data_IF_735359628965
#
_entry.id   IF_735359628965
#
_cell.length_a   1.000
_cell.length_b   1.000
_cell.length_c   1.000
_cell.angle_alpha   90.00
_cell.angle_beta   90.00
_cell.angle_gamma   90.00
#
_symmetry.space_group_name_H-M   'P 1'
#
loop_
_entity.id
_entity.type
_entity.pdbx_description
1 polymer ?
#
# COMPACT_ATOMS: atom_id res chain seq x y z
N UNK A 1 -17.57 -18.31 -0.06
CA UNK A 1 -17.51 -16.85 -1.05
C UNK A 1 -18.32 -16.05 -0.70
N UNK A 2 -18.01 -14.60 0.10
CA UNK A 2 -18.77 -13.46 0.00
C UNK A 2 -18.86 -12.60 -0.35
N UNK A 3 -19.81 -12.09 -2.00
CA UNK A 3 -19.76 -11.46 -2.53
C UNK A 3 -18.78 -11.17 -4.00
N UNK A 4 -18.45 -12.63 -3.85
CA UNK A 4 -17.81 -13.53 -4.86
C UNK A 4 -16.33 -13.52 -5.01
N UNK A 5 -16.12 -12.50 -3.40
CA UNK A 5 -14.28 -12.64 -3.18
C UNK A 5 -14.30 -13.64 -2.21
N UNK A 6 -12.84 -14.37 -1.88
CA UNK A 6 -12.60 -15.52 -1.33
C UNK A 6 -12.20 -15.20 0.15
N UNK A 7 -12.32 -15.92 1.38
CA UNK A 7 -12.23 -15.69 2.42
C UNK A 7 -10.87 -15.08 2.55
N UNK A 8 -9.31 -15.70 1.86
CA UNK A 8 -8.62 -14.39 2.11
C UNK A 8 -8.42 -13.14 1.88
N UNK A 9 -9.22 -12.76 0.62
CA UNK A 9 -9.11 -11.10 0.64
C UNK A 9 -10.54 -10.64 1.98
N UNK A 10 -11.05 -11.29 2.23
CA UNK A 10 -11.72 -10.88 3.43
C UNK A 10 -10.93 -10.73 4.75
N UNK A 11 -10.26 -11.59 5.15
CA UNK A 11 -9.10 -11.44 6.26
C UNK A 11 -8.37 -10.17 6.22
N UNK A 12 -7.75 -10.21 4.82
CA UNK A 12 -7.01 -9.16 4.93
C UNK A 12 -7.63 -7.58 4.88
N UNK A 13 -8.92 -7.51 4.36
CA UNK A 13 -9.57 -6.61 4.15
C UNK A 13 -9.95 -6.30 5.75
N UNK A 14 -10.56 -6.89 6.58
CA UNK A 14 -10.45 -7.08 8.18
C UNK A 14 -9.20 -6.39 8.68
N UNK A 15 -8.08 -6.93 8.44
CA UNK A 15 -6.96 -6.56 8.88
C UNK A 15 -6.55 -5.01 8.59
N UNK A 16 -6.85 -4.42 7.43
CA UNK A 16 -6.42 -3.14 6.69
C UNK A 16 -7.99 -2.34 7.26
N UNK A 17 -9.25 -2.76 7.46
CA UNK A 17 -9.82 -1.76 8.93
C UNK A 17 -9.27 -1.53 9.97
N UNK A 18 -9.42 -2.58 10.68
CA UNK A 18 -8.79 -2.56 12.03
C UNK A 18 -7.36 -1.49 12.20
N UNK A 19 -6.50 -1.77 10.95
CA UNK A 19 -5.39 -1.18 11.24
C UNK A 19 -5.33 0.52 10.50
N UNK A 20 -6.47 0.69 9.77
CA UNK A 20 -6.64 2.52 9.58
C UNK A 20 -7.66 2.66 10.47
N UNK A 21 -8.28 2.12 11.35
CA UNK A 21 -9.36 2.50 12.87
C UNK A 21 -8.27 3.06 13.88
N UNK A 22 -7.14 2.61 13.71
CA UNK A 22 -6.21 2.82 14.56
C UNK A 22 -4.72 3.98 14.47
N UNK A 23 -4.45 4.07 12.82
CA UNK A 23 -3.88 5.05 12.29
C UNK A 23 -4.56 6.71 12.39
N UNK A 24 -4.56 7.41 13.96
CA UNK A 24 -4.97 8.34 13.94
C UNK A 24 -4.08 9.57 14.40
N UNK A 25 -2.72 8.80 14.63
CA UNK A 25 -1.04 10.25 15.00
C UNK A 25 -1.45 10.95 13.83
N UNK A 26 -1.41 9.92 13.04
CA UNK A 26 -1.44 11.62 11.73
C UNK A 26 -1.85 12.53 11.63
N UNK A 27 -3.67 12.02 11.89
CA UNK A 27 -4.05 13.45 11.80
C UNK A 27 -4.12 14.43 13.55
N UNK A 28 -3.63 14.27 14.49
CA UNK A 28 -4.20 14.50 15.72
C UNK A 28 -2.37 15.42 15.68
N UNK A 29 -1.58 15.04 15.14
CA UNK A 29 0.48 15.25 14.79
C UNK A 29 0.57 16.99 14.79
N UNK A 30 -0.38 17.53 14.18
CA UNK A 30 0.01 18.93 14.25
C UNK A 30 -0.60 19.80 15.51
N UNK A 31 -1.61 19.24 15.80
CA UNK A 31 -2.54 19.59 16.68
C UNK A 31 -1.47 19.15 18.67
N UNK A 32 -1.01 17.85 18.63
CA UNK A 32 0.21 17.54 19.66
C UNK A 32 1.41 18.39 19.58
N UNK A 33 1.65 18.65 18.48
CA UNK A 33 3.06 19.74 18.29
C UNK A 33 3.24 21.18 18.77
N UNK A 34 1.82 21.71 18.56
CA UNK A 34 1.01 22.83 18.73
C UNK A 34 0.99 23.05 20.37
N UNK A 35 0.21 21.79 20.70
CA UNK A 35 -0.37 22.14 22.03
C UNK A 35 0.59 21.40 22.59
N UNK A 36 0.88 20.47 22.89
CA UNK A 36 1.84 19.76 23.73
C UNK A 36 3.50 20.30 23.97
N UNK A 37 4.06 20.14 22.74
CA UNK A 37 5.57 20.66 22.46
C UNK A 37 5.11 22.08 22.47
N UNK A 38 4.21 22.68 22.12
CA UNK A 38 4.25 24.19 22.24
C UNK A 38 5.13 24.87 21.12
N UNK A 39 5.68 23.78 19.69
CA UNK A 39 6.18 24.26 18.95
C UNK A 39 5.73 25.39 18.32
N UNK A 40 6.43 26.70 17.62
CA UNK A 40 5.99 27.50 17.04
C UNK A 40 5.30 26.74 14.74
N UNK A 41 4.25 27.55 14.82
CA UNK A 41 3.75 26.73 13.48
C UNK A 41 4.56 26.58 12.43
N UNK A 42 5.74 26.96 11.96
CA UNK A 42 6.24 27.16 10.75
C UNK A 42 7.16 25.83 11.05
N UNK A 43 7.96 25.81 12.51
CA UNK A 43 8.45 24.64 12.35
C UNK A 43 7.69 23.48 12.67
N UNK A 44 6.70 23.28 13.54
CA UNK A 44 5.45 21.99 12.98
C UNK A 44 5.37 21.98 11.53
N UNK A 45 5.19 23.10 10.84
CA UNK A 45 5.25 23.00 9.30
C UNK A 45 5.59 21.68 8.86
N UNK A 46 7.04 22.44 9.27
CA UNK A 46 8.65 21.28 8.49
C UNK A 46 9.08 19.90 9.29
N UNK A 47 8.30 19.55 10.14
CA UNK A 47 8.08 18.52 11.11
C UNK A 47 7.26 17.60 10.47
N UNK A 48 6.01 17.82 10.18
CA UNK A 48 5.04 16.97 9.61
C UNK A 48 5.54 17.22 7.83
N UNK A 49 5.88 17.86 7.18
CA UNK A 49 6.33 17.64 5.99
C UNK A 49 7.59 16.46 5.70
N UNK A 50 8.22 16.25 7.16
CA UNK A 50 9.09 14.94 6.84
C UNK A 50 8.36 13.97 7.06
N UNK A 51 7.27 13.72 7.66
CA UNK A 51 7.11 11.93 7.35
C UNK A 51 6.07 12.14 6.20
N UNK A 52 5.83 13.43 5.10
CA UNK A 52 5.13 13.34 4.03
C UNK A 52 6.44 12.95 3.10
N UNK A 53 7.64 13.63 3.24
CA UNK A 53 8.39 12.72 2.55
C UNK A 53 9.12 11.46 2.77
N UNK A 54 9.19 11.13 4.17
CA UNK A 54 9.47 9.96 4.34
C UNK A 54 8.47 8.63 3.10
N UNK A 55 6.80 9.03 3.65
CA UNK A 55 5.83 8.67 2.92
C UNK A 55 6.40 8.47 1.47
N UNK A 56 6.55 9.44 0.58
CA UNK A 56 6.83 9.28 -0.21
C UNK A 56 7.88 8.04 -0.63
N UNK A 57 9.22 8.26 0.06
CA UNK A 57 10.10 7.74 -0.07
C UNK A 57 10.02 5.66 -0.12
N UNK A 58 9.09 5.40 1.38
CA UNK A 58 8.53 4.55 1.29
C UNK A 58 7.72 3.86 0.26
N UNK A 59 6.71 4.46 -0.26
CA UNK A 59 6.07 4.40 -1.43
C UNK A 59 6.44 3.36 -2.46
N UNK A 60 7.82 4.34 -2.63
CA UNK A 60 8.52 4.28 -4.30
C UNK A 60 9.49 2.96 -3.90
N UNK A 61 9.93 3.18 -2.88
CA UNK A 61 10.76 1.49 -3.04
C UNK A 61 10.26 0.41 -1.96
N UNK A 62 8.68 0.74 -1.67
CA UNK A 62 7.81 -0.31 -1.44
C UNK A 62 7.43 -1.49 -2.39
N UNK A 63 7.74 -0.74 -3.50
CA UNK A 63 6.77 -1.50 -4.76
C UNK A 63 8.07 -2.39 -5.18
N UNK A 64 9.20 -2.01 -5.47
CA UNK A 64 10.50 -2.67 -5.69
C UNK A 64 11.12 -3.94 -5.03
N UNK A 65 10.62 -3.24 -3.42
CA UNK A 65 11.04 -4.02 -2.48
C UNK A 65 10.23 -5.17 -1.85
N UNK A 66 8.96 -5.19 -2.49
CA UNK A 66 8.38 -6.23 -1.94
C UNK A 66 8.14 -7.23 -3.58
N UNK A 67 8.47 -6.89 -4.51
CA UNK A 67 8.86 -7.92 -5.79
C UNK A 67 10.18 -8.76 -5.76
N UNK A 68 11.06 -8.05 -4.53
CA UNK A 68 12.16 -8.70 -4.19
C UNK A 68 12.25 -9.46 -3.47
N UNK A 69 11.54 -9.21 -1.85
CA UNK A 69 11.61 -9.62 -0.27
C UNK A 69 10.12 -10.75 -0.50
N UNK A 70 9.28 -10.21 -1.64
CA UNK A 70 7.85 -10.71 -1.45
C UNK A 70 6.96 -10.30 -0.59
N UNK A 71 5.48 -10.13 -0.92
CA UNK A 71 4.57 -8.94 -0.41
C UNK A 71 3.86 -9.02 0.71
N UNK A 72 4.07 -10.17 1.52
CA UNK A 72 3.54 -10.45 3.07
C UNK A 72 4.79 -10.23 3.77
N UNK A 73 5.84 -10.16 3.41
CA UNK A 73 7.23 -9.47 4.20
C UNK A 73 7.28 -8.29 4.46
N UNK A 74 6.85 -7.77 3.20
CA UNK A 74 7.19 -5.99 3.10
C UNK A 74 5.80 -5.19 3.94
N UNK A 75 4.86 -5.82 3.97
CA UNK A 75 3.51 -5.47 4.92
C UNK A 75 4.09 -5.72 5.95
N UNK A 76 4.62 -7.04 6.62
CA UNK A 76 4.94 -6.82 8.17
C UNK A 76 6.32 -5.95 8.39
N UNK A 77 6.41 -6.04 7.93
CA UNK A 77 8.26 -5.51 7.75
C UNK A 77 8.15 -3.79 8.24
N UNK A 78 7.40 -3.10 6.87
CA UNK A 78 6.17 -1.54 6.89
C UNK A 78 5.47 -1.37 8.56
N UNK A 79 4.72 -2.46 8.82
CA UNK A 79 4.03 -2.34 10.07
C UNK A 79 4.97 -2.09 11.05
N UNK A 80 5.59 -2.90 11.55
CA UNK A 80 6.69 -3.41 12.48
C UNK A 80 7.66 -2.47 12.78
N UNK A 81 8.46 -1.60 11.66
CA UNK A 81 9.21 -0.61 11.34
C UNK A 81 8.53 0.64 11.97
N UNK A 82 7.10 0.88 11.60
CA UNK A 82 6.41 1.78 11.41
C UNK A 82 5.82 2.02 13.32
N UNK A 83 5.43 0.96 13.76
CA UNK A 83 5.36 0.89 15.18
C UNK A 83 6.25 0.90 16.00
N UNK A 84 7.70 0.24 16.03
CA UNK A 84 8.85 1.18 16.33
C UNK A 84 9.25 2.57 15.89
N UNK A 85 9.09 3.08 15.07
CA UNK A 85 9.49 4.30 15.02
C UNK A 85 8.73 5.75 15.37
N UNK A 86 7.29 5.29 15.51
CA UNK A 86 6.17 5.90 16.35
C UNK A 86 6.21 5.74 18.01
N UNK A 87 6.49 4.77 18.57
CA UNK A 87 7.40 4.72 19.81
C UNK A 87 8.51 5.47 20.27
N UNK A 88 9.53 5.99 19.18
CA UNK A 88 10.53 6.45 19.02
C UNK A 88 9.74 7.91 19.11
N UNK A 89 8.97 8.43 18.35
CA UNK A 89 8.36 10.22 18.28
C UNK A 89 7.36 9.83 19.42
N UNK A 90 7.27 8.84 20.49
CA UNK A 90 6.65 9.54 21.46
C UNK A 90 7.49 9.51 22.69
N UNK A 91 8.57 9.87 22.51
CA UNK A 91 9.67 10.05 23.77
C UNK A 91 10.60 11.33 23.14
N UNK A 92 10.29 11.84 22.01
CA UNK A 92 11.12 12.44 21.46
C UNK A 92 10.52 14.35 21.74
N UNK A 93 11.21 15.30 22.16
CA UNK A 93 10.34 16.67 22.04
C UNK A 93 11.29 17.44 21.48
N UNK A 94 12.65 17.59 21.32
CA UNK A 94 13.49 18.17 20.03
C UNK A 94 12.88 17.95 18.56
N UNK A 95 12.39 19.24 18.74
CA UNK A 95 12.00 19.26 16.75
C UNK A 95 12.86 18.51 15.49
N UNK A 96 14.42 18.80 15.70
CA UNK A 96 14.75 17.72 14.47
C UNK A 96 14.96 16.22 14.77
N UNK A 97 15.22 15.99 16.12
CA UNK A 97 15.32 14.24 16.21
C UNK A 97 13.78 14.12 15.87
N UNK A 98 12.45 14.36 16.26
CA UNK A 98 11.07 14.58 15.79
C UNK A 98 11.22 14.21 14.58
N UNK A 99 11.31 15.33 14.01
CA UNK A 99 11.31 15.10 12.08
C UNK A 99 12.05 14.60 11.61
N UNK A 100 13.54 13.77 12.04
CA UNK A 100 13.72 12.78 11.56
C UNK A 100 13.03 11.41 11.79
N UNK A 101 12.43 11.11 12.70
CA UNK A 101 11.70 9.90 13.81
C UNK A 101 10.38 9.47 12.73
N UNK A 102 9.97 11.51 12.84
CA UNK A 102 8.52 10.87 11.74
C UNK A 102 8.96 10.82 10.26
N UNK A 103 10.10 11.34 9.51
CA UNK A 103 10.20 10.70 8.17
C UNK A 103 10.46 9.13 8.41
N UNK A 104 11.07 9.24 9.30
CA UNK A 104 11.09 7.03 9.15
C UNK A 104 9.76 6.61 9.59
N UNK A 105 9.42 7.04 10.29
CA UNK A 105 7.69 6.42 10.27
C UNK A 105 6.99 6.70 9.15
N UNK A 106 6.96 7.94 8.74
CA UNK A 106 6.26 8.08 7.21
C UNK A 106 6.90 6.94 5.98
N UNK A 107 8.53 6.48 5.99
CA UNK A 107 8.65 6.33 4.88
C UNK A 107 8.32 4.20 5.24
N UNK A 108 8.23 3.96 7.07
CA UNK A 108 7.64 2.29 7.23
C UNK A 108 6.06 2.43 7.06
N UNK A 109 5.47 3.27 7.50
CA UNK A 109 3.99 3.33 7.24
C UNK A 109 3.42 3.19 6.26
N UNK A 110 4.06 4.13 4.89
CA UNK A 110 3.63 3.83 3.21
C UNK A 110 4.48 2.79 2.95
N UNK A 111 5.56 2.14 3.14
CA UNK A 111 5.93 0.70 2.36
C UNK A 111 5.14 -0.40 2.15
N UNK A 112 4.28 -0.93 3.14
CA UNK A 112 2.60 -1.58 2.80
C UNK A 112 1.93 -1.57 1.47
N UNK A 113 1.64 -0.28 1.28
CA UNK A 113 0.86 0.22 0.83
C UNK A 113 0.78 -0.24 -0.80
N UNK A 114 2.21 -0.35 -1.55
CA UNK A 114 1.95 -1.08 -3.00
C UNK A 114 1.76 -2.73 -2.69
N UNK A 115 2.63 -3.08 -1.62
CA UNK A 115 2.46 -4.59 -1.48
C UNK A 115 1.24 -4.94 -1.16
N UNK A 116 0.56 -4.31 -0.95
CA UNK A 116 -1.23 -4.72 -0.68
C UNK A 116 -1.98 -4.46 -1.61
N UNK A 117 -1.65 -3.47 -2.16
CA UNK A 117 -2.17 -3.48 -3.81
C UNK A 117 -1.70 -4.32 -5.00
N UNK A 118 -1.27 -5.09 -4.92
CA UNK A 118 -0.17 -6.13 -5.12
C UNK A 118 -0.17 -7.73 -4.95
N UNK A 119 -0.87 -7.60 -3.74
CA UNK A 119 -1.38 -8.84 -2.72
C UNK A 119 -2.74 -9.11 -3.33
N UNK A 120 -3.85 -7.67 -3.49
CA UNK A 120 -4.72 -7.92 -4.14
C UNK A 120 -4.84 -8.73 -5.34
N UNK A 121 -4.18 -7.87 -6.26
CA UNK A 121 -4.05 -8.17 -7.68
C UNK A 121 -3.57 -10.00 -7.58
N UNK A 122 -2.87 -10.50 -6.70
CA UNK A 122 -2.61 -11.52 -6.88
C UNK A 122 -3.43 -12.95 -6.77
N UNK A 123 -4.58 -12.34 -5.73
CA UNK A 123 -5.40 -13.16 -4.72
C UNK A 123 -6.32 -13.27 -5.73
N UNK A 124 -7.24 -11.56 -5.92
CA UNK A 124 -8.34 -11.80 -6.59
C UNK A 124 -8.05 -11.62 -8.12
N UNK A 125 -9.25 -12.64 -8.92
CA UNK A 125 -9.31 -12.71 -10.40
C UNK A 125 -9.71 -11.28 -10.90
N UNK A 126 -8.90 -11.31 -11.85
CA UNK A 126 -9.07 -9.96 -13.14
C UNK A 126 -10.72 -9.19 -12.88
N UNK A 127 -11.02 -9.80 -13.35
CA UNK A 127 -12.99 -9.56 -13.01
C UNK A 127 -13.52 -9.20 -12.32
N UNK A 128 -12.97 -9.00 -10.74
CA UNK A 128 -13.22 -8.62 -9.35
C UNK A 128 -12.52 -7.80 -8.97
N UNK A 129 -10.95 -7.36 -9.76
CA UNK A 129 -10.13 -6.70 -8.68
C UNK A 129 -10.68 -5.22 -8.68
N UNK A 130 -11.17 -4.66 -9.51
CA UNK A 130 -12.02 -3.58 -9.12
C UNK A 130 -12.61 -3.22 -8.31
N UNK A 131 -13.93 -4.30 -8.08
CA UNK A 131 -14.33 -4.51 -6.73
C UNK A 131 -13.74 -4.52 -5.41
N UNK A 132 -12.65 -5.24 -5.57
CA UNK A 132 -11.54 -5.70 -4.25
C UNK A 132 -11.00 -4.20 -3.94
N UNK A 133 -10.70 -3.32 -4.55
CA UNK A 133 -9.76 -2.00 -4.79
C UNK A 133 -11.07 -0.99 -4.11
N UNK A 134 -12.15 -0.86 -4.64
CA UNK A 134 -13.31 -0.05 -4.14
C UNK A 134 -13.67 -0.70 -2.45
N UNK A 135 -13.67 -1.93 -2.48
CA UNK A 135 -14.13 -2.39 -1.07
C UNK A 135 -12.72 -2.06 -0.20
N UNK A 136 -11.25 -2.34 -0.55
CA UNK A 136 -10.61 -1.55 0.43
C UNK A 136 -10.42 -0.37 0.61
N UNK A 137 -10.63 0.52 -0.16
CA UNK A 137 -11.11 2.20 0.13
C UNK A 137 -11.97 2.36 0.45
N UNK A 138 -13.21 1.92 0.75
CA UNK A 138 -13.96 1.79 1.95
C UNK A 138 -13.67 1.59 3.16
N UNK A 139 -13.05 0.58 3.61
CA UNK A 139 -12.26 -0.07 4.59
C UNK A 139 -11.27 1.10 5.35
N UNK A 140 -10.93 1.70 4.14
CA UNK A 140 -9.71 2.99 4.75
C UNK A 140 -10.36 3.96 5.25
N UNK A 141 -11.93 4.42 4.50
CA UNK A 141 -12.03 5.72 4.71
C UNK A 141 -13.12 5.45 6.10
N UNK A 142 -13.77 4.18 5.89
CA UNK A 142 -14.34 3.81 7.32
C UNK A 142 -13.22 4.07 8.47
N UNK A 143 -11.82 3.80 8.63
CA UNK A 143 -10.95 3.79 9.67
C UNK A 143 -10.58 5.66 9.73
N UNK A 144 -10.49 6.11 8.59
CA UNK A 144 -10.53 7.61 9.17
C UNK A 144 -11.45 8.13 9.21
N UNK A 145 -12.52 7.85 9.13
CA UNK A 145 -13.85 8.77 9.99
C UNK A 145 -14.29 7.98 11.40
N UNK A 146 -13.90 6.92 12.08
CA UNK A 146 -13.39 6.68 13.20
C UNK A 146 -12.49 6.34 14.02
N UNK A 147 -11.43 6.64 13.20
CA UNK A 147 -9.87 7.08 13.80
C UNK A 147 -9.33 8.25 14.67
N UNK A 148 -10.17 9.13 14.14
CA UNK A 148 -10.12 10.78 14.97
C UNK A 148 -11.49 10.87 15.96
N UNK A 149 -12.05 9.89 16.19
CA UNK A 149 -13.18 9.87 17.39
C UNK A 149 -12.94 9.13 18.63
N UNK A 150 -11.74 8.17 18.40
CA UNK A 150 -11.05 7.39 19.29
C UNK A 150 -9.70 7.97 19.74
N UNK A 151 -9.23 8.63 18.99
CA UNK A 151 -8.23 9.49 19.34
C UNK A 151 -8.47 10.83 19.97
N UNK A 152 -9.81 11.52 19.69
CA UNK A 152 -9.93 12.65 20.42
C UNK A 152 -10.69 12.53 22.30
N UNK A 153 -10.36 11.09 22.02
CA UNK A 153 -11.25 9.91 23.59
C UNK A 153 -9.41 9.81 24.49
N UNK A 154 -8.55 9.28 23.58
CA UNK A 154 -7.24 8.97 24.21
C UNK A 154 -6.69 10.59 24.72
N UNK A 155 -6.73 11.41 23.58
CA UNK A 155 -5.77 12.89 24.08
C UNK A 155 -6.26 12.90 25.01
N UNK A 156 -7.81 13.51 25.87
CA UNK A 156 -8.25 13.98 27.26
C UNK A 156 -7.53 13.21 28.22
N UNK A 157 -7.02 11.85 27.88
CA UNK A 157 -6.36 11.43 28.71
C UNK A 157 -4.82 11.70 29.24
N UNK A 158 -4.23 11.37 27.75
CA UNK A 158 -2.64 11.66 27.35
C UNK A 158 -2.20 11.39 25.98
N UNK A 159 -1.78 12.60 25.64
CA UNK A 159 -0.93 12.52 24.46
C UNK A 159 -0.19 11.60 24.01
N UNK A 160 0.57 10.95 24.87
CA UNK A 160 1.50 9.98 24.69
C UNK A 160 0.98 8.50 24.92
N UNK A 161 -0.59 8.31 25.36
CA UNK A 161 -1.16 7.17 25.58
C UNK A 161 -1.77 7.02 23.82
N UNK A 162 -2.11 8.06 23.05
CA UNK A 162 -2.48 7.84 21.69
C UNK A 162 -1.21 7.24 21.17
N UNK A 163 0.11 7.64 20.90
CA UNK A 163 0.79 6.79 20.70
C UNK A 163 1.07 5.61 20.71
N UNK A 164 0.91 4.88 22.21
CA UNK A 164 1.49 3.79 22.47
C UNK A 164 -0.05 3.09 21.94
N UNK A 165 -1.21 3.33 21.88
CA UNK A 165 -2.36 2.90 21.82
C UNK A 165 -2.21 2.43 19.90
N UNK A 166 -1.83 3.12 19.30
CA UNK A 166 -1.71 3.18 17.94
C UNK A 166 -0.90 2.41 17.89
N UNK A 167 0.50 2.52 18.33
CA UNK A 167 1.57 1.13 18.25
C UNK A 167 1.22 -0.20 18.47
N UNK A 168 0.26 -0.13 19.62
CA UNK A 168 -0.26 -1.64 19.89
C UNK A 168 -1.40 -2.02 18.85
N UNK A 169 -1.91 -1.45 18.94
CA UNK A 169 -3.07 -1.73 17.11
C UNK A 169 -2.55 -2.23 15.80
N UNK A 170 -0.87 -1.61 15.66
CA UNK A 170 -0.17 -1.83 14.85
C UNK A 170 0.80 -2.90 14.99
N UNK A 171 1.20 -3.38 16.36
CA UNK A 171 1.33 -4.68 16.43
C UNK A 171 0.56 -5.78 16.60
N UNK A 172 -0.68 -5.61 16.93
CA UNK A 172 -1.63 -5.94 17.48
C UNK A 172 -2.08 -7.03 15.95
N UNK A 173 -2.40 -6.08 14.80
CA UNK A 173 -2.93 -6.32 13.70
C UNK A 173 -1.77 -7.34 12.37
N UNK A 174 -0.47 -6.66 12.87
CA UNK A 174 0.61 -7.76 12.17
C UNK A 174 0.44 -9.00 13.11
N UNK A 175 0.55 -9.48 14.01
CA UNK A 175 0.46 -10.82 14.23
C UNK A 175 -0.90 -11.46 14.00
N UNK A 176 -1.50 -10.41 14.16
CA UNK A 176 -2.95 -11.52 13.60
C UNK A 176 -2.50 -11.33 11.59
N UNK A 177 -1.85 -10.51 10.99
CA UNK A 177 -1.55 -10.84 9.30
C UNK A 177 -0.95 -12.17 9.55
N UNK A 178 0.62 -12.38 10.08
CA UNK A 178 1.06 -13.29 10.51
C UNK A 178 0.80 -14.70 10.50
N UNK A 179 -0.08 -14.62 11.27
CA UNK A 179 -0.91 -15.90 12.09
C UNK A 179 -2.05 -16.42 10.80
N UNK A 180 -2.43 -15.14 10.24
CA UNK A 180 -3.68 -15.20 8.74
C UNK A 180 -2.93 -15.93 7.29
N UNK A 181 -1.49 -15.20 7.44
CA UNK A 181 -0.74 -15.81 6.09
C UNK A 181 -0.09 -17.13 6.54
N UNK A 182 0.39 -17.98 7.75
CA UNK A 182 0.97 -18.90 8.37
C UNK A 182 -0.31 -19.96 7.79
N UNK A 183 -1.65 -19.70 8.31
CA UNK A 183 -3.03 -20.88 8.11
C UNK A 183 -2.75 -20.80 6.66
N UNK A 184 -3.11 -19.55 5.71
CA UNK A 184 -3.43 -19.58 4.53
C UNK A 184 -2.04 -20.63 3.96
N UNK A 185 -1.08 -20.41 3.82
CA UNK A 185 0.18 -21.50 3.52
C UNK A 185 -0.01 -22.89 3.87
N UNK A 186 -0.40 -23.10 5.09
CA UNK A 186 -0.66 -24.86 5.65
C UNK A 186 -1.75 -25.14 4.99
N UNK A 187 -3.53 -24.25 4.68
CA UNK A 187 -4.25 -25.00 3.80
C UNK A 187 -3.74 -25.36 2.01
N UNK A 188 -2.42 -25.05 1.78
CA UNK A 188 -2.12 -25.16 0.59
C UNK A 188 -2.46 -24.06 -0.11
N UNK A 189 -3.32 -22.99 -0.36
CA UNK A 189 -3.89 -22.16 -1.03
C UNK A 189 -2.45 -21.52 -1.64
N UNK A 190 -1.68 -22.18 -2.91
CA UNK A 190 -0.65 -21.49 -3.47
C UNK A 190 -1.32 -20.29 -4.36
N UNK A 191 -1.61 -18.38 -3.63
CA UNK A 191 -1.22 -17.72 -4.39
C UNK A 191 -0.64 -17.91 -5.24
N UNK A 192 -1.21 -18.37 -6.49
CA UNK A 192 -0.49 -18.38 -8.22
C UNK A 192 0.18 -16.99 -8.09
N UNK A 193 1.25 -16.63 -8.03
CA UNK A 193 1.90 -15.59 -8.84
C UNK A 193 1.69 -15.44 -9.94
N UNK A 194 1.05 -15.13 -10.98
CA UNK A 194 1.19 -15.29 -12.18
C UNK A 194 2.46 -14.85 -12.49
N UNK A 195 3.17 -15.77 -12.85
CA UNK A 195 4.81 -15.78 -13.20
C UNK A 195 5.04 -14.22 -14.46
N UNK A 196 5.27 -12.81 -13.67
CA UNK A 196 5.07 -11.79 -14.50
C UNK A 196 6.03 -12.16 -15.88
N UNK A 197 4.79 -12.35 -16.67
CA UNK A 197 4.84 -11.76 -18.33
C UNK A 197 5.39 -12.16 -18.79
N UNK A 198 5.63 -13.42 -19.51
CA UNK A 198 6.18 -13.64 -21.14
C UNK A 198 5.38 -12.40 -22.23
N UNK A 199 5.66 -11.31 -21.80
CA UNK A 199 5.81 -9.87 -22.61
C UNK A 199 6.31 -10.50 -23.81
N UNK A 200 7.85 -11.30 -23.98
CA UNK A 200 8.31 -11.01 -24.42
C UNK A 200 8.31 -12.31 -25.72
N UNK A 201 6.95 -12.69 -25.76
CA UNK A 201 6.61 -13.86 -26.41
C UNK A 201 5.45 -13.42 -27.44
N UNK A 202 4.73 -12.36 -26.72
CA UNK A 202 3.55 -11.47 -27.91
C UNK A 202 3.76 -10.50 -28.57
N UNK A 203 4.95 -9.94 -28.05
CA UNK A 203 6.01 -8.52 -28.74
C UNK A 203 6.59 -9.33 -30.43
N UNK A 204 7.00 -10.68 -30.05
CA UNK A 204 7.59 -11.06 -31.43
C UNK A 204 6.55 -12.22 -32.03
N UNK A 205 5.22 -12.33 -31.73
CA UNK A 205 4.36 -12.58 -32.43
C UNK A 205 3.89 -10.72 -33.43
N UNK A 206 3.34 -10.02 -32.75
CA UNK A 206 2.95 -9.00 -33.02
C UNK A 206 3.96 -8.32 -34.24
N UNK A 207 5.02 -8.42 -34.03
CA UNK A 207 6.46 -8.44 -35.01
C UNK A 207 6.21 -9.33 -36.35
N UNK A 208 5.99 -10.35 -36.18
CA UNK A 208 6.06 -11.66 -36.93
C UNK A 208 4.63 -11.16 -38.08
N UNK A 209 3.26 -10.52 -37.59
CA UNK A 209 2.49 -10.44 -38.07
C UNK A 209 2.02 -8.83 -38.82
N UNK A 210 3.21 -8.11 -38.06
CA UNK A 210 3.01 -6.87 -38.89
C UNK A 210 4.34 -6.95 -40.11
N UNK A 211 5.48 -7.70 -40.18
CA UNK A 211 6.27 -8.22 -41.15
C UNK A 211 5.30 -8.72 -42.20
N UNK A 212 4.31 -9.76 -42.13
CA UNK A 212 3.83 -10.25 -42.90
C UNK A 212 3.10 -9.28 -44.43
N UNK A 213 2.50 -8.27 -44.11
CA UNK A 213 1.58 -7.29 -44.50
C UNK A 213 2.30 -6.33 -45.45
N UNK A 214 3.73 -6.61 -45.58
CA UNK A 214 4.25 -5.62 -46.93
C UNK A 214 5.15 -6.60 -47.71
N UNK A 215 4.01 -6.89 -48.61
CA UNK A 215 4.50 -6.84 -50.48
C UNK A 215 3.11 -6.95 -51.36
N UNK A 216 2.73 -5.95 -52.03
CA UNK A 216 1.96 -6.08 -52.86
C UNK A 216 2.94 -6.51 -54.02
N UNK A 217 2.39 -7.44 -54.61
CA UNK A 217 3.32 -8.55 -55.99
C UNK A 217 2.54 -7.57 -57.18
N UNK A 218 3.40 -6.92 -57.59
CA UNK A 218 3.76 -6.29 -58.88
C UNK A 218 4.00 -6.88 -60.04
N UNK A 219 2.57 -7.95 -60.27
CA UNK A 219 2.77 -8.50 -61.48
C UNK A 219 1.70 -9.16 -62.28
N UNK A 220 1.14 -7.85 -62.90
CA UNK A 220 -0.26 -8.27 -63.48
C UNK A 220 -0.06 -6.84 -64.17
N UNK A 221 0.70 -6.52 -64.77
CA UNK A 221 0.04 -5.60 -66.04
C UNK A 221 -0.36 -6.65 -67.25
N UNK A 222 -1.42 -6.75 -67.00
CA UNK A 222 -2.38 -7.22 -68.38
C UNK A 222 -2.47 -6.16 -69.67
N UNK A 223 -2.41 -6.29 -70.97
CA UNK A 223 -1.85 -5.76 -72.10
C UNK A 223 -3.32 -4.83 -73.05
N UNK A 224 -2.42 -3.67 -73.18
CA UNK A 224 -3.97 -2.60 -73.95
C UNK A 224 -4.45 -3.76 -75.07
N UNK A 225 -5.85 -3.67 -75.08
CA UNK A 225 -6.41 -3.56 -76.00
C UNK A 225 -6.74 -2.65 -76.85
N UNK A 226 -6.77 -2.04 -78.11
CA UNK A 226 -6.74 -1.58 -78.78
C UNK A 226 -8.11 -2.02 -79.32
N UNK A 227 -8.64 -1.22 -79.83
CA UNK A 227 -10.18 -0.70 -80.83
C UNK A 227 -10.44 0.85 -81.01
N UNK A 228 -9.73 0.90 -82.26
CA UNK A 228 -10.20 1.75 -83.60
C UNK A 228 -11.11 3.24 -82.89
#
# INVERSE_FOLDING_TARGET
MIFGLSLLYWGLWLAILILWMGRFVTSFLSIYLVSALRLDEGVVGTVVAMYGFGAIIGCLFGGTLSDRFGRQSMIIIGEIGAAAALLVVSVLTDPVSLGAALFVYGAFASLPSPAIAAYIADVVPAERQQRAYVLQSWAINFGYAIGPIVANQLVKISYSLMFYVEAAVMIAVTILLIAFFREVRHLGITVSVPSAVRHEDECSVTHAEFAGIERPNHSDAAPAASVK
#
